data_IF_742890939178
#
_entry.id   IF_742890939178
#
_cell.length_a   1.000
_cell.length_b   1.000
_cell.length_c   1.000
_cell.angle_alpha   90.00
_cell.angle_beta   90.00
_cell.angle_gamma   90.00
#
_symmetry.space_group_name_H-M   'P 1'
#
loop_
_entity.id
_entity.type
_entity.pdbx_description
1 polymer ?
#
# COMPACT_ATOMS: atom_id res chain seq x y z
N UNK A 1 14.99 3.07 1.80
CA UNK A 1 14.81 2.70 0.15
C UNK A 1 14.80 1.06 0.50
N UNK A 2 15.05 0.40 1.68
CA UNK A 2 14.58 -1.16 1.75
C UNK A 2 12.92 -1.26 1.65
N UNK A 3 12.21 -0.39 2.27
CA UNK A 3 10.69 -1.00 2.08
C UNK A 3 10.08 -0.92 1.07
N UNK A 4 10.58 -0.40 0.11
CA UNK A 4 10.23 -0.57 -1.16
C UNK A 4 10.36 -1.04 -2.21
N UNK A 5 11.78 -2.24 -1.65
CA UNK A 5 12.40 -3.06 -2.33
C UNK A 5 11.76 -4.62 -1.59
N UNK A 6 10.92 -4.20 -0.42
CA UNK A 6 10.04 -5.62 0.20
C UNK A 6 9.04 -5.25 -0.97
N UNK A 7 8.02 -4.76 -1.17
CA UNK A 7 7.08 -4.11 -1.66
C UNK A 7 6.75 -5.10 -3.39
N UNK A 8 8.34 -4.57 -3.66
CA UNK A 8 7.86 -4.89 -5.05
C UNK A 8 8.28 -6.32 -5.68
N UNK A 9 8.99 -7.19 -4.12
CA UNK A 9 9.22 -8.40 -3.88
C UNK A 9 8.08 -9.19 -3.72
N UNK A 10 7.08 -8.77 -2.75
CA UNK A 10 5.90 -9.21 -1.99
C UNK A 10 4.77 -9.14 -3.73
N UNK A 11 5.11 -8.05 -4.63
CA UNK A 11 3.55 -8.07 -5.84
C UNK A 11 4.81 -8.95 -7.08
N UNK A 12 5.32 -9.34 -6.96
CA UNK A 12 5.88 -10.55 -7.77
C UNK A 12 5.79 -12.02 -7.07
N UNK A 13 6.05 -12.08 -6.10
CA UNK A 13 5.67 -12.86 -5.32
C UNK A 13 3.86 -13.27 -5.63
N UNK A 14 3.74 -12.64 -5.63
CA UNK A 14 2.03 -12.10 -5.66
C UNK A 14 1.50 -13.25 -6.80
N UNK A 15 2.23 -12.07 -8.17
CA UNK A 15 1.81 -12.90 -9.07
C UNK A 15 2.10 -13.99 -9.65
N UNK A 16 3.23 -14.53 -9.24
CA UNK A 16 4.10 -15.87 -9.15
C UNK A 16 3.31 -16.77 -8.58
N UNK A 17 2.24 -16.69 -7.32
CA UNK A 17 1.88 -17.48 -7.05
C UNK A 17 0.07 -17.48 -7.75
N UNK A 18 -0.23 -16.56 -8.34
CA UNK A 18 -1.38 -16.81 -9.21
C UNK A 18 -1.16 -17.14 -9.99
N UNK A 19 0.20 -17.09 -10.91
CA UNK A 19 0.68 -17.66 -12.32
C UNK A 19 1.00 -19.30 -11.67
N UNK A 20 1.03 -19.88 -10.32
CA UNK A 20 1.59 -21.21 -10.17
C UNK A 20 -0.13 -21.63 -10.37
N UNK A 21 -1.20 -21.09 -9.95
CA UNK A 21 -2.47 -21.65 -9.57
C UNK A 21 -3.11 -21.96 -10.99
N UNK A 22 -2.61 -21.23 -12.18
CA UNK A 22 -3.10 -21.58 -13.41
C UNK A 22 -3.20 -23.16 -14.02
N UNK A 23 -1.83 -23.77 -13.57
CA UNK A 23 -1.55 -25.35 -13.58
C UNK A 23 -3.04 -26.25 -13.04
N UNK A 24 -3.98 -25.50 -12.42
CA UNK A 24 -5.03 -26.35 -11.91
C UNK A 24 -6.19 -26.44 -12.95
N UNK A 25 -7.00 -27.09 -12.31
CA UNK A 25 -8.25 -27.45 -13.17
C UNK A 25 -9.14 -26.25 -13.43
N UNK A 26 -9.01 -25.13 -12.30
CA UNK A 26 -9.87 -23.96 -12.59
C UNK A 26 -9.02 -23.31 -13.34
N UNK A 27 -8.16 -23.34 -14.68
CA UNK A 27 -7.74 -22.49 -15.25
C UNK A 27 -8.51 -21.25 -15.94
N UNK A 28 -9.67 -21.22 -16.55
CA UNK A 28 -10.83 -19.93 -16.86
C UNK A 28 -10.73 -19.14 -15.74
N UNK A 29 -11.28 -19.74 -14.75
CA UNK A 29 -11.31 -19.01 -13.71
C UNK A 29 -10.48 -17.99 -12.80
N UNK A 30 -8.85 -18.81 -12.76
CA UNK A 30 -7.85 -18.12 -12.38
C UNK A 30 -7.73 -16.96 -13.49
N UNK A 31 -7.63 -17.09 -14.98
CA UNK A 31 -7.14 -16.61 -15.80
C UNK A 31 -7.91 -15.57 -15.90
N UNK A 32 -9.48 -15.69 -15.98
CA UNK A 32 -10.70 -14.18 -16.42
C UNK A 32 -10.63 -13.60 -14.80
N UNK A 33 -10.25 -13.68 -14.20
CA UNK A 33 -10.74 -13.39 -12.54
C UNK A 33 -9.58 -13.09 -11.71
N UNK A 34 -8.94 -13.88 -11.28
CA UNK A 34 -8.00 -13.86 -10.68
C UNK A 34 -6.53 -13.00 -10.96
N UNK A 35 -6.36 -13.16 -12.29
CA UNK A 35 -5.25 -13.00 -12.76
C UNK A 35 -5.27 -11.10 -13.18
N UNK A 36 -6.33 -10.74 -13.46
CA UNK A 36 -6.65 -9.55 -14.00
C UNK A 36 -6.69 -8.58 -12.81
N UNK A 37 -7.50 -8.93 -11.93
CA UNK A 37 -7.44 -7.96 -10.33
C UNK A 37 -5.98 -8.44 -9.98
N UNK A 38 -5.23 -9.57 -9.83
CA UNK A 38 -4.20 -9.66 -9.33
C UNK A 38 -2.88 -8.40 -10.12
N UNK A 39 -2.92 -8.41 -11.58
CA UNK A 39 -2.56 -7.76 -12.22
C UNK A 39 -2.72 -6.07 -12.26
N UNK A 40 -3.86 -5.83 -12.03
CA UNK A 40 -4.82 -4.54 -11.63
C UNK A 40 -3.64 -4.22 -9.97
N UNK A 41 -3.92 -4.85 -8.83
CA UNK A 41 -3.48 -4.82 -7.46
C UNK A 41 -1.93 -4.22 -7.77
N UNK A 42 -1.26 -5.06 -8.53
CA UNK A 42 0.06 -4.82 -8.68
C UNK A 42 1.00 -3.38 -9.32
N UNK A 43 0.21 -2.95 -10.27
CA UNK A 43 -0.44 -1.69 -11.36
C UNK A 43 -0.61 -0.87 -9.97
N UNK A 44 -1.71 -0.68 -9.41
CA UNK A 44 -1.88 -0.01 -7.99
C UNK A 44 -0.87 0.49 -7.39
N UNK A 45 0.25 -0.60 -6.93
CA UNK A 45 0.48 -0.57 -5.79
C UNK A 45 2.12 -0.04 -6.02
N UNK A 46 2.35 0.15 -7.73
CA UNK A 46 3.54 0.45 -8.79
C UNK A 46 3.60 1.89 -8.62
N UNK A 47 2.09 2.41 -9.00
CA UNK A 47 1.66 3.48 -8.85
C UNK A 47 1.79 4.64 -7.54
N UNK A 48 1.27 3.55 -6.60
CA UNK A 48 1.53 4.11 -5.53
C UNK A 48 2.60 4.92 -4.69
N UNK A 49 3.60 3.58 -4.69
CA UNK A 49 4.67 3.93 -4.38
C UNK A 49 5.52 4.99 -5.40
N UNK A 50 5.43 4.62 -6.47
CA UNK A 50 6.02 6.21 -7.58
C UNK A 50 5.34 7.39 -7.50
N UNK A 51 4.30 7.53 -7.01
CA UNK A 51 3.54 8.66 -6.76
C UNK A 51 3.54 9.31 -5.48
N UNK A 52 3.64 8.22 -4.11
CA UNK A 52 3.31 8.49 -3.06
C UNK A 52 1.57 8.50 -2.67
N UNK A 53 0.96 8.11 -3.40
CA UNK A 53 -0.18 8.01 -3.44
C UNK A 53 -0.81 7.26 -3.01
N UNK A 54 -1.67 7.62 -1.61
CA UNK A 54 -2.11 7.82 -0.08
C UNK A 54 -3.29 6.54 -1.07
N UNK A 55 -4.59 7.51 -1.63
CA UNK A 55 -5.15 6.63 -2.02
C UNK A 55 -5.24 5.24 -3.03
N UNK A 56 -4.16 5.32 -3.93
CA UNK A 56 -3.73 4.09 -4.42
C UNK A 56 -3.39 3.06 -3.19
N UNK A 57 -2.40 3.08 -2.26
CA UNK A 57 -2.20 2.14 -1.29
C UNK A 57 -4.12 1.61 -0.84
N UNK A 58 -5.01 2.31 -0.56
CA UNK A 58 -6.27 2.16 -0.09
C UNK A 58 -6.91 1.43 -1.53
N UNK A 59 -6.85 1.56 -2.55
CA UNK A 59 -7.28 0.92 -3.48
C UNK A 59 -6.85 -0.57 -3.66
N UNK A 60 -5.19 -0.85 -3.70
CA UNK A 60 -4.27 -1.71 -3.48
C UNK A 60 -5.13 -2.75 -2.47
N UNK A 61 -5.19 -2.45 -0.80
CA UNK A 61 -5.47 -3.33 0.34
C UNK A 61 -7.14 -3.53 0.07
N UNK A 62 -8.06 -3.25 -0.83
CA UNK A 62 -8.77 -3.39 -0.68
C UNK A 62 -9.05 -4.23 -2.02
N UNK A 63 -8.13 -4.69 -3.35
CA UNK A 63 -7.90 -5.39 -4.44
C UNK A 63 -7.78 -6.88 -3.67
N UNK A 64 -6.43 -6.50 -2.66
CA UNK A 64 -6.13 -7.72 -1.96
C UNK A 64 -6.84 -8.61 -1.00
N UNK A 65 -7.92 -7.53 -0.52
CA UNK A 65 -9.20 -7.99 0.35
C UNK A 65 -9.76 -9.03 -0.80
N UNK A 66 -10.05 -8.76 -1.57
CA UNK A 66 -10.90 -9.22 -2.76
C UNK A 66 -10.31 -10.75 -3.53
N UNK A 67 -9.04 -10.63 -3.69
CA UNK A 67 -8.54 -11.80 -3.91
C UNK A 67 -7.92 -12.66 -2.98
N UNK A 68 -7.90 -12.13 -1.34
CA UNK A 68 -7.81 -13.37 -0.31
C UNK A 68 -9.21 -13.93 -0.41
N UNK A 69 -10.40 -13.03 -0.13
CA UNK A 69 -11.70 -13.57 -0.57
C UNK A 69 -12.15 -14.60 -1.02
N UNK A 70 -11.39 -14.80 -2.98
CA UNK A 70 -11.61 -15.18 -4.01
C UNK A 70 -10.85 -16.68 -3.74
N UNK A 71 -9.59 -16.44 -3.05
CA UNK A 71 -8.90 -17.72 -2.33
C UNK A 71 -9.16 -18.28 -1.31
N UNK A 72 -9.98 -17.93 -0.91
CA UNK A 72 -10.39 -18.23 0.52
C UNK A 72 -11.51 -19.30 0.83
N UNK A 73 -12.67 -18.71 -0.44
CA UNK A 73 -13.57 -20.09 -0.95
C UNK A 73 -13.19 -21.09 -1.15
N UNK A 74 -12.76 -21.49 -2.22
CA UNK A 74 -11.85 -22.87 -2.81
C UNK A 74 -11.07 -23.22 -1.63
N UNK A 75 -10.92 -22.90 -0.85
CA UNK A 75 -9.73 -23.49 0.57
C UNK A 75 -10.88 -24.06 1.27
N UNK A 76 -11.88 -23.44 1.33
CA UNK A 76 -12.76 -23.74 2.44
C UNK A 76 -13.54 -24.94 2.36
N UNK A 77 -14.64 -25.02 0.59
CA UNK A 77 -15.13 -25.75 0.12
C UNK A 77 -14.14 -27.24 -0.33
N UNK A 78 -12.54 -27.36 -0.22
CA UNK A 78 -11.69 -28.13 -0.25
C UNK A 78 -11.66 -28.50 0.85
N UNK A 79 -11.07 -27.93 2.28
CA UNK A 79 -11.23 -28.48 3.75
C UNK A 79 -12.57 -29.27 4.10
N UNK A 80 -13.39 -29.27 3.88
CA UNK A 80 -14.37 -29.47 4.15
C UNK A 80 -14.91 -30.85 3.27
N UNK A 81 -14.73 -30.88 1.80
CA UNK A 81 -14.89 -31.62 0.82
C UNK A 81 -14.49 -32.37 0.03
N UNK A 82 -12.73 -32.60 0.27
CA UNK A 82 -12.05 -32.87 -0.45
C UNK A 82 -11.28 -34.56 0.44
N UNK A 83 -10.87 -35.41 -0.70
CA UNK A 83 -10.19 -36.77 -0.40
C UNK A 83 -8.87 -36.26 -0.38
N UNK A 84 -8.35 -37.42 0.25
CA UNK A 84 -6.47 -37.33 0.14
C UNK A 84 -6.07 -37.29 -1.44
N UNK A 85 -6.45 -36.73 -2.33
CA UNK A 85 -5.63 -36.55 -3.45
C UNK A 85 -5.64 -35.23 -3.68
N UNK A 86 -6.75 -34.24 -3.39
CA UNK A 86 -6.48 -32.94 -3.32
C UNK A 86 -5.42 -31.99 -2.28
N UNK A 87 -4.35 -32.87 -1.62
CA UNK A 87 -3.58 -32.22 -0.43
C UNK A 87 -2.54 -30.91 -1.58
N UNK A 88 -2.14 -31.37 -2.70
CA UNK A 88 -1.38 -30.16 -3.46
C UNK A 88 -2.54 -28.77 -3.48
N UNK A 89 -3.47 -29.37 -3.50
CA UNK A 89 -4.30 -27.65 -4.43
C UNK A 89 -4.50 -26.73 -2.81
N UNK A 90 -4.74 -27.39 -2.04
CA UNK A 90 -4.91 -27.46 -0.37
C UNK A 90 -3.89 -26.43 -0.38
N UNK A 91 -2.35 -27.50 -0.28
CA UNK A 91 -1.43 -26.34 -0.07
C UNK A 91 -0.89 -24.60 -0.92
N UNK A 92 -1.54 -24.87 -2.07
CA UNK A 92 -1.74 -24.35 -3.11
C UNK A 92 -2.24 -22.68 -2.60
N UNK A 93 -3.61 -23.15 -2.29
CA UNK A 93 -4.67 -22.00 -1.76
C UNK A 93 -4.32 -21.68 -0.46
N UNK A 94 -3.24 -22.70 0.55
CA UNK A 94 -3.40 -21.88 1.88
C UNK A 94 -2.03 -20.73 1.24
N UNK A 95 -1.15 -21.09 0.74
CA UNK A 95 -0.01 -20.36 0.44
C UNK A 95 -0.58 -18.83 -0.15
N UNK A 96 -1.91 -19.21 -1.38
CA UNK A 96 -1.70 -17.70 -1.88
C UNK A 96 -3.10 -16.95 -1.39
N UNK A 97 -3.67 -17.50 0.51
CA UNK A 97 -4.20 -16.69 1.59
C UNK A 97 -3.40 -16.21 2.34
N UNK A 98 -1.95 -16.98 2.63
CA UNK A 98 -1.43 -16.40 3.25
C UNK A 98 -0.68 -15.40 3.08
N UNK A 99 -0.29 -15.13 1.53
CA UNK A 99 0.82 -14.42 0.82
C UNK A 99 -0.03 -12.92 0.34
N UNK A 100 -2.18 -12.99 0.19
CA UNK A 100 -2.64 -12.12 -0.04
C UNK A 100 -2.73 -11.26 1.46
N UNK A 101 -2.51 -11.78 3.05
CA UNK A 101 -2.97 -11.89 3.97
C UNK A 101 -1.64 -10.95 4.24
N UNK A 102 -0.25 -11.39 3.81
CA UNK A 102 0.85 -10.64 4.02
C UNK A 102 1.05 -9.11 3.13
N UNK A 103 0.18 -9.17 1.89
CA UNK A 103 0.40 -7.76 0.80
C UNK A 103 -0.61 -6.91 2.36
N UNK A 104 -1.85 -7.36 2.46
CA UNK A 104 -2.56 -6.32 3.20
C UNK A 104 -1.41 -6.10 4.34
N UNK A 105 -0.92 -6.72 5.18
CA UNK A 105 -0.25 -6.31 6.27
C UNK A 105 0.28 -5.12 6.09
N UNK A 106 1.82 -5.59 4.56
CA UNK A 106 1.86 -4.33 4.26
C UNK A 106 1.43 -3.30 3.74
N UNK A 107 0.33 -3.18 3.13
CA UNK A 107 -0.46 -2.17 2.67
C UNK A 107 -0.78 -0.99 3.43
N UNK A 108 -1.01 -1.47 5.44
CA UNK A 108 -1.60 -1.09 5.99
C UNK A 108 -0.33 -0.30 6.64
N UNK A 109 0.83 -1.28 6.70
CA UNK A 109 1.81 -0.69 7.33
C UNK A 109 1.92 0.57 6.22
N UNK A 110 2.27 0.72 4.63
CA UNK A 110 2.57 1.84 4.00
C UNK A 110 1.30 2.83 4.28
N UNK A 111 0.38 2.73 4.80
CA UNK A 111 -0.37 3.74 4.93
C UNK A 111 0.08 4.52 6.11
N UNK A 112 -0.06 3.76 7.04
CA UNK A 112 0.71 4.18 8.44
C UNK A 112 1.68 5.33 8.25
N UNK A 113 2.83 4.83 7.38
CA UNK A 113 3.87 5.83 7.43
C UNK A 113 3.69 6.40 6.48
N UNK A 114 2.85 6.68 5.75
CA UNK A 114 2.36 7.79 5.04
C UNK A 114 2.15 9.25 5.45
N UNK A 115 1.05 8.70 6.40
CA UNK A 115 0.23 9.34 6.87
C UNK A 115 0.82 10.25 8.21
N UNK A 116 1.92 9.59 8.81
CA UNK A 116 2.83 10.26 9.76
C UNK A 116 3.59 11.55 8.74
N UNK A 117 4.17 11.12 7.81
CA UNK A 117 4.97 11.85 7.30
C UNK A 117 4.36 13.26 6.57
N UNK A 118 3.07 12.89 6.43
CA UNK A 118 2.66 14.10 6.03
C UNK A 118 2.02 15.33 6.90
N UNK A 119 1.47 14.44 8.05
CA UNK A 119 1.46 15.10 9.61
C UNK A 119 2.67 16.16 9.71
N UNK A 120 3.57 15.44 9.50
CA UNK A 120 4.99 16.34 10.24
C UNK A 120 5.56 17.53 9.15
N UNK A 121 4.84 17.10 7.46
CA UNK A 121 4.86 18.30 6.28
C UNK A 121 4.12 19.35 6.97
N UNK A 122 3.23 18.75 7.34
CA UNK A 122 2.10 20.16 7.35
C UNK A 122 2.49 20.97 8.87
N UNK A 123 2.83 20.07 10.09
CA UNK A 123 3.14 20.97 11.37
C UNK A 123 4.56 21.68 10.70
N UNK A 124 5.38 21.10 10.05
CA UNK A 124 6.55 22.17 9.63
C UNK A 124 6.43 23.44 8.93
N UNK A 125 4.71 23.60 8.26
CA UNK A 125 4.50 24.59 7.62
C UNK A 125 3.45 25.28 8.42
N UNK A 126 2.66 25.31 9.42
CA UNK A 126 2.18 25.52 10.20
C UNK A 126 3.45 26.35 11.16
N UNK A 127 4.41 25.71 11.64
CA UNK A 127 5.43 26.62 12.46
C UNK A 127 6.32 27.01 11.73
N UNK A 128 6.44 27.15 10.61
CA UNK A 128 7.01 28.95 9.82
C UNK A 128 6.57 29.49 9.14
N UNK A 129 4.72 29.50 9.09
CA UNK A 129 4.10 30.40 9.03
C UNK A 129 3.91 31.36 10.29
N UNK A 130 3.94 30.67 11.48
CA UNK A 130 3.85 31.40 12.92
C UNK A 130 5.11 32.57 13.15
N UNK A 131 6.71 31.66 12.42
CA UNK A 131 7.59 32.59 12.73
C UNK A 131 7.50 33.47 11.72
N UNK A 132 7.47 33.40 10.66
CA UNK A 132 7.50 34.61 9.59
C UNK A 132 6.31 35.51 10.66
N UNK A 133 5.13 35.50 10.78
CA UNK A 133 4.42 36.03 11.61
C UNK A 133 4.80 36.98 12.70
N UNK A 134 5.54 36.16 13.50
CA UNK A 134 6.00 36.91 14.30
C UNK A 134 7.64 37.67 14.24
N UNK A 135 8.18 37.22 13.01
CA UNK A 135 9.30 38.07 12.83
C UNK A 135 8.83 39.20 11.99
N UNK A 136 7.74 39.23 10.96
CA UNK A 136 6.65 40.51 10.60
C UNK A 136 6.49 41.04 11.88
N UNK A 137 5.84 40.92 12.81
CA UNK A 137 5.20 41.96 13.74
C UNK A 137 6.00 42.23 14.97
N UNK A 138 7.25 41.76 14.69
CA UNK A 138 8.53 42.05 16.26
C UNK A 138 9.62 43.11 15.27
N UNK A 139 9.99 42.53 13.53
CA UNK A 139 11.07 43.26 13.29
C UNK A 139 10.80 44.21 12.84
N UNK A 140 9.62 45.09 12.50
CA UNK A 140 9.24 46.58 11.93
C UNK A 140 9.42 47.29 13.17
N UNK A 141 9.65 46.91 14.71
CA UNK A 141 10.30 47.94 15.60
C UNK A 141 11.42 48.31 15.51
N UNK A 142 12.37 47.90 15.40
CA UNK A 142 13.52 48.20 15.21
C UNK A 142 14.41 49.02 14.53
N UNK A 143 13.50 49.25 12.79
CA UNK A 143 13.71 50.52 12.02
C UNK A 143 13.23 51.41 12.19
N UNK A 144 12.44 51.92 13.08
CA UNK A 144 11.68 53.46 12.95
C UNK A 144 12.70 54.37 13.89
N UNK A 145 13.47 53.57 14.48
CA UNK A 145 14.45 54.38 15.73
C UNK A 145 15.44 55.32 15.31
N UNK A 146 16.28 55.18 13.91
CA UNK A 146 17.72 55.43 13.61
C UNK A 146 17.38 56.33 12.42
N UNK A 147 15.60 56.87 11.93
CA UNK A 147 16.06 57.93 10.84
C UNK A 147 15.63 59.10 11.33
N UNK A 148 16.15 59.24 12.63
CA UNK A 148 15.80 60.82 13.26
C UNK A 148 17.09 61.67 13.47
N UNK A 149 18.32 60.72 12.67
CA UNK A 149 19.77 61.55 13.74
C UNK A 149 20.22 61.93 12.05
N UNK A 150 19.83 62.19 11.03
CA UNK A 150 20.93 63.27 10.52
C UNK A 150 19.98 64.67 9.68
N UNK A 151 19.68 65.22 10.33
CA UNK A 151 19.52 66.63 9.61
C UNK A 151 20.41 67.86 11.45
#
# INVERSE_FOLDING_TARGET
MQARTWLIILGVLQLLAVLLNIYGEDFYYVCFVVLPISILATVFLGISIAFQWKRGVEIFIALCIVLLLLNFFPLFSLLFGATWAAWHDILLYIVGVLLEAACIASGIWILYYTDTAEKESLLRRSQSRVSNVFRNSFGRGENAEYEGERV
#
